data_IF_675184172305
#
_entry.id   IF_675184172305
#
_cell.length_a   1.000
_cell.length_b   1.000
_cell.length_c   1.000
_cell.angle_alpha   90.00
_cell.angle_beta   90.00
_cell.angle_gamma   90.00
#
_symmetry.space_group_name_H-M   'P 1'
#
loop_
_entity.id
_entity.type
_entity.pdbx_description
1 polymer ?
#
# COMPACT_ATOMS: atom_id res chain seq x y z
N UNK A 1 -9.42 23.36 -15.01
CA UNK A 1 -10.62 23.28 -15.45
C UNK A 1 -11.04 21.86 -15.04
N UNK A 2 -11.07 21.43 -13.29
CA UNK A 2 -11.61 19.87 -13.02
C UNK A 2 -12.69 20.65 -12.86
N UNK A 3 -13.70 19.06 -12.80
CA UNK A 3 -15.46 19.05 -12.62
C UNK A 3 -15.64 19.23 -11.18
N UNK A 4 -16.38 20.89 -11.07
CA UNK A 4 -17.30 21.09 -10.11
C UNK A 4 -17.79 19.57 -9.46
N UNK A 5 -17.06 18.90 -8.30
CA UNK A 5 -17.67 17.51 -7.90
C UNK A 5 -19.21 18.20 -7.49
N UNK A 6 -20.53 17.37 -7.71
CA UNK A 6 -21.80 17.65 -7.55
C UNK A 6 -22.09 17.42 -6.15
N UNK A 7 -21.21 16.25 -5.72
CA UNK A 7 -21.07 16.21 -4.31
C UNK A 7 -20.07 15.67 -3.87
N UNK A 8 -19.36 15.14 -2.62
CA UNK A 8 -17.97 14.46 -2.00
C UNK A 8 -18.85 13.80 -0.88
N UNK A 9 -18.69 11.91 -0.54
CA UNK A 9 -18.97 11.64 0.27
C UNK A 9 -17.98 12.19 1.82
N UNK A 10 -19.03 12.34 2.92
CA UNK A 10 -18.38 12.83 4.31
C UNK A 10 -16.66 12.45 5.00
N UNK A 11 -16.36 10.81 4.72
CA UNK A 11 -15.50 10.44 4.84
C UNK A 11 -14.81 10.58 3.88
N UNK A 12 -15.02 11.56 2.78
CA UNK A 12 -14.22 11.57 1.55
C UNK A 12 -13.25 13.20 2.12
N UNK A 13 -14.33 13.94 2.04
CA UNK A 13 -13.95 15.58 2.14
C UNK A 13 -13.53 15.85 4.09
N UNK A 14 -13.51 15.02 4.71
CA UNK A 14 -12.85 15.71 6.05
C UNK A 14 -11.19 15.01 5.47
N UNK A 15 -11.29 14.17 4.90
CA UNK A 15 -9.59 13.25 4.60
C UNK A 15 -8.82 14.20 3.53
N UNK A 16 -9.85 15.09 2.34
CA UNK A 16 -9.43 15.80 1.61
C UNK A 16 -8.97 17.39 2.40
N UNK A 17 -10.09 17.74 3.19
CA UNK A 17 -9.32 19.29 4.12
C UNK A 17 -8.18 19.08 4.94
N UNK A 18 -7.60 17.68 4.41
CA UNK A 18 -6.23 17.17 5.51
C UNK A 18 -6.00 17.18 6.70
N UNK A 19 -7.63 17.33 7.42
CA UNK A 19 -7.38 16.66 9.23
C UNK A 19 -6.87 15.40 9.52
N UNK A 20 -7.20 14.31 8.69
CA UNK A 20 -7.03 12.74 9.10
C UNK A 20 -6.96 11.96 8.06
N UNK A 21 -6.87 10.62 7.96
CA UNK A 21 -6.60 9.79 6.92
C UNK A 21 -8.68 9.38 6.73
N UNK A 22 -9.82 8.92 5.97
CA UNK A 22 -10.52 8.52 5.23
C UNK A 22 -11.10 7.63 6.18
N UNK A 23 -10.48 6.51 6.74
CA UNK A 23 -10.58 5.69 8.00
C UNK A 23 -10.67 6.53 9.68
N UNK A 24 -10.16 7.51 9.34
CA UNK A 24 -10.33 8.45 10.99
C UNK A 24 -11.69 9.06 10.74
N UNK A 25 -12.11 9.75 9.68
CA UNK A 25 -12.98 10.17 9.64
C UNK A 25 -14.18 9.46 9.38
N UNK A 26 -14.67 8.27 9.17
CA UNK A 26 -15.45 6.67 9.79
C UNK A 26 -15.44 7.00 10.86
N UNK A 27 -14.17 6.57 11.91
CA UNK A 27 -14.52 6.57 12.85
C UNK A 27 -15.10 7.82 13.57
N UNK A 28 -14.56 8.97 13.48
CA UNK A 28 -15.26 10.13 14.13
C UNK A 28 -16.66 10.59 13.57
N UNK A 29 -17.10 9.88 11.92
CA UNK A 29 -19.04 9.73 12.29
C UNK A 29 -18.93 8.56 12.54
N UNK A 30 -18.83 7.56 12.74
CA UNK A 30 -19.20 6.41 13.83
C UNK A 30 -19.46 6.51 15.11
N UNK A 31 -18.42 7.33 15.78
CA UNK A 31 -18.50 8.26 17.01
C UNK A 31 -19.35 9.27 17.15
N UNK A 32 -20.17 9.79 16.26
CA UNK A 32 -21.36 10.73 16.34
C UNK A 32 -20.52 12.39 16.19
N UNK A 33 -19.38 12.35 15.87
CA UNK A 33 -18.60 14.05 16.41
C UNK A 33 -18.16 14.92 14.95
N UNK A 34 -18.94 14.57 14.08
CA UNK A 34 -19.00 14.84 12.37
C UNK A 34 -20.60 15.78 12.41
N UNK A 35 -20.45 16.55 11.59
CA UNK A 35 -22.03 17.71 11.66
C UNK A 35 -21.91 18.11 9.89
N UNK A 36 -22.64 17.71 9.47
CA UNK A 36 -23.49 18.96 8.05
C UNK A 36 -24.74 19.72 8.36
N UNK A 37 -24.43 20.93 8.35
CA UNK A 37 -25.27 22.25 9.07
C UNK A 37 -25.97 21.80 9.78
N UNK A 38 -24.99 21.26 11.11
CA UNK A 38 -25.75 21.11 12.59
C UNK A 38 -26.06 19.77 12.99
N UNK A 39 -26.64 19.08 11.70
CA UNK A 39 -27.27 17.77 11.91
C UNK A 39 -25.93 16.66 11.97
N UNK A 40 -26.18 16.00 12.66
CA UNK A 40 -25.49 14.89 13.19
C UNK A 40 -25.31 13.92 11.88
N UNK A 41 -23.90 13.93 10.94
CA UNK A 41 -23.63 12.53 9.93
C UNK A 41 -23.69 11.29 9.86
N UNK A 42 -24.08 10.51 9.16
CA UNK A 42 -23.68 9.31 9.14
C UNK A 42 -22.92 8.55 7.74
N UNK A 43 -22.72 7.01 8.02
CA UNK A 43 -21.51 6.66 7.25
C UNK A 43 -21.72 6.30 6.05
N UNK A 44 -21.93 7.10 4.98
CA UNK A 44 -23.19 7.31 3.46
C UNK A 44 -22.81 8.60 2.91
N UNK A 45 -23.43 9.92 4.01
CA UNK A 45 -23.58 11.22 3.75
C UNK A 45 -22.84 11.75 2.74
N UNK A 46 -23.34 12.79 2.28
CA UNK A 46 -22.32 13.31 0.58
C UNK A 46 -22.51 15.01 1.32
N UNK A 47 -21.25 15.71 1.18
CA UNK A 47 -21.02 16.95 1.26
C UNK A 47 -21.36 17.95 0.04
N UNK A 48 -22.19 18.79 -0.25
CA UNK A 48 -22.16 19.48 -1.43
C UNK A 48 -21.71 20.66 -1.38
N UNK A 49 -21.60 21.42 -2.46
CA UNK A 49 -21.33 22.98 -2.37
C UNK A 49 -21.85 23.84 -1.18
N UNK A 50 -21.38 24.52 -0.43
CA UNK A 50 -22.00 25.50 0.61
C UNK A 50 -22.76 24.85 1.87
N UNK A 51 -21.99 23.23 2.17
CA UNK A 51 -22.58 22.75 3.08
C UNK A 51 -21.47 23.11 4.53
N UNK A 52 -21.67 23.72 5.75
CA UNK A 52 -20.70 23.83 6.85
C UNK A 52 -20.67 22.23 7.23
N UNK A 53 -19.53 21.32 7.34
CA UNK A 53 -19.53 20.64 7.63
C UNK A 53 -18.05 20.51 8.98
N UNK A 54 -18.36 20.54 10.24
CA UNK A 54 -17.89 20.23 11.50
C UNK A 54 -17.39 19.01 11.95
N UNK A 55 -15.95 19.02 12.38
CA UNK A 55 -15.75 17.99 13.43
C UNK A 55 -15.23 17.96 14.96
N UNK A 56 -15.68 17.70 15.66
CA UNK A 56 -15.08 18.25 17.45
C UNK A 56 -15.79 19.24 17.47
N UNK A 57 -16.71 20.21 16.91
CA UNK A 57 -17.06 21.33 16.97
C UNK A 57 -16.13 22.13 15.82
N UNK A 58 -15.01 21.41 15.34
CA UNK A 58 -14.26 22.65 14.57
C UNK A 58 -14.70 22.44 13.04
N UNK A 59 -15.12 23.78 12.53
CA UNK A 59 -15.44 23.62 10.85
C UNK A 59 -14.13 23.57 10.17
N UNK A 60 -14.27 22.91 9.15
CA UNK A 60 -13.50 22.68 8.30
C UNK A 60 -13.91 23.10 6.94
N UNK A 61 -12.66 24.32 6.42
CA UNK A 61 -12.51 24.28 5.08
C UNK A 61 -11.98 23.83 4.36
N UNK A 62 -12.91 23.29 2.93
CA UNK A 62 -12.29 22.26 1.60
C UNK A 62 -10.45 23.37 1.42
N UNK A 63 -9.84 22.87 0.80
CA UNK A 63 -8.47 23.05 0.15
C UNK A 63 -8.80 23.74 -1.34
N UNK A 64 -8.31 24.29 -2.08
CA UNK A 64 -8.26 25.05 -3.37
C UNK A 64 -7.40 24.49 -4.13
N UNK A 65 -7.57 24.81 -5.37
CA UNK A 65 -6.69 24.26 -6.50
C UNK A 65 -5.29 24.52 -6.11
N UNK A 66 -4.86 25.74 -5.10
CA UNK A 66 -3.48 26.28 -5.02
C UNK A 66 -3.10 25.86 -3.81
N UNK A 67 -3.90 24.52 -3.18
CA UNK A 67 -3.04 24.03 -2.11
C UNK A 67 -2.59 22.58 -2.61
N UNK A 68 -2.58 22.34 -3.64
CA UNK A 68 -1.80 20.82 -4.13
C UNK A 68 -0.51 20.65 -4.67
N UNK A 69 -0.15 20.08 -3.13
CA UNK A 69 0.81 19.38 -3.07
C UNK A 69 1.02 18.24 -3.92
N UNK A 70 2.16 18.65 -4.70
CA UNK A 70 2.81 16.92 -5.73
C UNK A 70 4.25 16.77 -5.61
N UNK A 71 4.87 16.30 -5.06
CA UNK A 71 5.90 16.07 -4.81
C UNK A 71 6.92 14.34 -5.00
N UNK A 72 8.09 14.94 -5.61
CA UNK A 72 8.85 13.83 -6.23
C UNK A 72 9.97 13.35 -5.02
N UNK A 73 10.04 12.62 -4.43
CA UNK A 73 11.20 11.81 -3.43
C UNK A 73 11.82 11.08 -4.11
N UNK A 74 13.27 11.10 -4.29
CA UNK A 74 14.17 10.42 -4.05
C UNK A 74 14.52 9.32 -2.86
N UNK A 75 13.39 8.27 -2.34
CA UNK A 75 13.56 7.63 -1.32
C UNK A 75 14.63 6.60 -0.95
N UNK A 76 15.45 6.59 0.12
CA UNK A 76 16.11 6.16 0.41
C UNK A 76 15.97 4.67 0.95
N UNK A 77 16.75 4.21 1.13
CA UNK A 77 16.59 2.44 1.64
C UNK A 77 16.49 2.72 3.31
N UNK A 78 15.69 1.85 4.11
CA UNK A 78 15.69 2.14 5.32
C UNK A 78 14.24 2.57 5.49
N UNK A 79 13.84 3.69 4.78
CA UNK A 79 12.21 4.63 4.99
C UNK A 79 10.76 3.21 4.63
N UNK A 80 10.10 3.47 4.91
CA UNK A 80 8.97 2.38 4.70
C UNK A 80 8.02 3.17 3.89
N UNK A 81 7.29 2.97 3.01
CA UNK A 81 6.03 3.19 2.46
C UNK A 81 4.93 3.85 3.04
N UNK A 82 4.62 4.36 4.28
CA UNK A 82 3.17 3.86 4.84
C UNK A 82 3.11 5.25 5.37
N UNK A 83 1.71 5.95 5.94
CA UNK A 83 1.27 6.95 6.74
C UNK A 83 1.08 6.50 7.91
N UNK A 84 1.44 5.04 8.65
CA UNK A 84 1.16 4.84 9.91
C UNK A 84 1.79 5.69 10.91
N UNK A 85 1.76 6.53 11.54
CA UNK A 85 2.42 6.88 12.81
C UNK A 85 3.17 6.32 13.74
N UNK A 86 2.60 4.90 13.86
CA UNK A 86 3.62 3.50 14.75
C UNK A 86 4.54 3.10 14.01
N UNK A 87 5.32 3.24 12.60
CA UNK A 87 6.03 2.70 11.86
C UNK A 87 7.14 3.88 12.04
N UNK A 88 8.31 3.41 12.74
CA UNK A 88 9.45 4.48 12.84
C UNK A 88 10.43 4.50 11.73
N UNK A 89 10.42 5.42 11.08
CA UNK A 89 11.31 5.70 9.83
C UNK A 89 9.90 5.65 8.64
N UNK A 90 8.74 5.55 8.92
CA UNK A 90 7.62 5.77 7.59
C UNK A 90 8.29 6.97 6.79
N UNK A 91 7.55 7.21 5.85
CA UNK A 91 7.42 8.19 4.98
C UNK A 91 7.20 9.55 4.51
N UNK A 92 6.34 9.89 5.75
CA UNK A 92 5.21 10.63 6.07
C UNK A 92 6.46 11.59 6.58
N UNK A 93 6.49 11.01 8.10
CA UNK A 93 7.46 11.23 8.78
C UNK A 93 9.24 12.12 8.29
N UNK A 94 9.54 11.33 7.43
CA UNK A 94 11.20 11.60 7.00
C UNK A 94 11.04 12.55 6.01
N UNK A 95 9.49 12.91 4.81
CA UNK A 95 10.16 13.76 4.29
C UNK A 95 9.10 15.14 5.19
N UNK A 96 8.55 15.07 6.22
CA UNK A 96 8.11 16.06 7.44
C UNK A 96 7.63 17.37 6.22
N UNK A 97 6.98 17.14 5.96
CA UNK A 97 6.24 18.03 4.76
C UNK A 97 5.24 18.89 5.81
N UNK A 98 5.20 20.51 5.99
CA UNK A 98 4.32 21.24 6.29
C UNK A 98 2.59 21.00 6.29
N UNK A 99 2.34 20.24 5.11
CA UNK A 99 0.69 19.84 4.73
C UNK A 99 0.78 18.37 4.88
N UNK A 100 -0.79 17.53 5.23
CA UNK A 100 -0.62 16.29 5.02
C UNK A 100 -1.08 15.55 3.79
N UNK A 101 1.05 14.77 3.60
CA UNK A 101 0.85 14.19 2.29
C UNK A 101 0.83 12.43 2.72
N UNK A 102 0.59 11.78 1.11
CA UNK A 102 0.68 10.13 1.34
C UNK A 102 1.64 10.04 0.22
N UNK A 103 2.29 8.86 0.13
CA UNK A 103 2.77 8.08 -1.16
C UNK A 103 2.32 7.45 -2.32
N UNK A 104 2.07 8.05 -3.64
CA UNK A 104 1.49 7.49 -4.78
C UNK A 104 2.36 6.09 -4.96
N UNK A 105 1.36 5.15 -3.74
CA UNK A 105 2.12 3.52 -3.80
C UNK A 105 2.62 3.28 -3.64
N UNK A 106 3.77 2.62 -3.75
CA UNK A 106 4.86 2.50 -2.47
C UNK A 106 6.35 1.56 -2.61
N UNK A 107 7.21 1.55 -2.42
CA UNK A 107 8.64 1.12 -2.77
C UNK A 107 9.08 0.69 -1.12
N UNK A 108 9.14 -0.82 -1.35
CA UNK A 108 9.98 -1.70 -0.28
C UNK A 108 11.19 -1.15 0.77
N UNK A 109 10.84 -1.94 1.51
CA UNK A 109 11.82 -0.70 2.85
C UNK A 109 13.37 -1.12 2.41
N UNK A 110 13.35 -2.06 1.54
CA UNK A 110 14.87 -2.43 0.91
C UNK A 110 14.89 -1.82 -0.56
N UNK A 111 14.19 -0.80 -0.96
CA UNK A 111 14.01 -0.52 -2.19
C UNK A 111 14.41 0.91 -2.19
N UNK A 112 14.93 1.62 -3.15
CA UNK A 112 15.31 2.81 -3.43
C UNK A 112 14.75 3.83 -4.32
N UNK A 113 14.57 5.19 -5.03
CA UNK A 113 14.66 5.99 -6.23
C UNK A 113 13.67 6.90 -5.70
N UNK A 114 12.78 6.86 -7.05
CA UNK A 114 11.71 8.01 -7.38
C UNK A 114 9.90 7.12 -6.70
N UNK A 115 9.37 8.26 -5.51
CA UNK A 115 8.51 7.81 -5.62
C UNK A 115 7.59 9.34 -5.25
N UNK A 116 6.15 9.10 -5.72
CA UNK A 116 6.01 10.35 -5.76
C UNK A 116 4.80 10.52 -4.10
N UNK A 117 4.87 11.71 -3.69
CA UNK A 117 3.80 12.04 -2.18
C UNK A 117 2.86 13.38 -3.17
N UNK A 118 2.11 13.37 -2.28
CA UNK A 118 0.63 14.01 -2.57
C UNK A 118 -0.72 14.38 -1.54
N UNK A 119 -1.34 15.44 -1.43
CA UNK A 119 -2.51 15.85 -0.48
C UNK A 119 -3.61 14.77 -1.61
N UNK A 120 -3.48 15.31 -2.65
CA UNK A 120 -5.09 15.07 -3.50
C UNK A 120 -5.08 13.46 -3.80
N UNK A 121 -5.98 13.02 -3.25
CA UNK A 121 -6.63 11.49 -3.03
C UNK A 121 -6.84 10.80 -4.75
N UNK A 122 -7.40 11.77 -5.65
CA UNK A 122 -8.04 10.93 -6.46
C UNK A 122 -6.61 10.90 -7.54
N UNK A 123 -5.89 11.73 -7.54
CA UNK A 123 -4.47 11.25 -8.25
C UNK A 123 -3.93 10.11 -8.06
N UNK A 124 -4.04 9.94 -6.66
CA UNK A 124 -3.43 8.25 -6.30
C UNK A 124 -3.71 7.18 -7.21
N UNK A 125 -5.19 7.03 -7.01
CA UNK A 125 -5.98 5.86 -8.36
C UNK A 125 -5.07 6.41 -9.81
N UNK A 126 -5.81 7.27 -10.17
CA UNK A 126 -5.48 7.30 -11.58
C UNK A 126 -4.02 6.82 -11.69
N UNK A 127 -2.73 7.52 -10.94
CA UNK A 127 -1.68 7.20 -11.55
C UNK A 127 -1.55 5.24 -11.33
N UNK A 128 -1.36 4.64 -9.96
CA UNK A 128 -1.55 3.43 -9.88
C UNK A 128 -2.24 2.59 -10.79
N UNK A 129 -3.49 2.51 -11.58
CA UNK A 129 -4.03 1.75 -11.99
C UNK A 129 -3.12 1.36 -13.25
N UNK A 130 -3.30 -0.06 -12.81
CA UNK A 130 -2.21 -0.91 -14.12
C UNK A 130 -3.19 -1.51 -15.63
N UNK A 131 -4.18 -0.79 -15.61
CA UNK A 131 -5.08 -0.47 -17.03
C UNK A 131 -4.21 0.54 -17.65
N UNK A 132 -3.78 1.92 -16.39
CA UNK A 132 -3.50 2.97 -17.21
C UNK A 132 -1.96 2.94 -18.48
N UNK A 133 -1.21 1.49 -18.11
CA UNK A 133 0.27 1.32 -18.62
C UNK A 133 1.02 2.00 -18.27
N UNK A 134 1.13 2.84 -17.36
CA UNK A 134 1.84 3.62 -16.82
C UNK A 134 3.17 3.19 -16.54
N UNK A 135 4.76 3.33 -17.60
CA UNK A 135 5.96 2.50 -16.99
C UNK A 135 6.21 3.16 -16.07
N UNK A 136 6.88 2.37 -15.35
CA UNK A 136 8.36 2.91 -14.15
C UNK A 136 9.14 2.10 -14.24
N UNK A 137 10.35 2.81 -14.36
CA UNK A 137 12.00 2.17 -15.05
C UNK A 137 12.24 1.97 -13.31
N UNK A 138 13.41 1.16 -13.63
CA UNK A 138 13.67 0.10 -12.47
C UNK A 138 15.28 0.13 -12.78
N UNK A 139 16.62 0.40 -12.56
CA UNK A 139 17.94 0.17 -12.04
C UNK A 139 18.26 -0.86 -11.10
N UNK A 140 18.75 -2.56 -11.59
CA UNK A 140 18.30 -3.31 -10.77
C UNK A 140 19.92 -4.32 -10.77
N UNK A 141 20.58 -3.90 -9.81
CA UNK A 141 21.82 -4.98 -9.33
C UNK A 141 22.19 -6.31 -9.08
N UNK A 142 22.27 -7.47 -9.27
CA UNK A 142 22.08 -9.08 -8.94
C UNK A 142 23.63 -9.36 -8.38
N UNK A 143 23.79 -10.39 -7.76
CA UNK A 143 24.78 -11.16 -7.55
C UNK A 143 25.16 -12.36 -7.93
N UNK A 144 24.67 -12.16 -9.39
CA UNK A 144 25.49 -13.18 -10.40
C UNK A 144 25.68 -12.36 -11.56
N UNK A 145 26.91 -13.02 -12.45
CA UNK A 145 27.02 -12.20 -14.06
C UNK A 145 25.18 -11.90 -14.81
N UNK A 146 25.17 -11.61 -15.78
CA UNK A 146 23.47 -11.72 -16.43
C UNK A 146 23.65 -12.17 -18.07
N UNK A 147 23.22 -13.56 -17.88
CA UNK A 147 22.98 -14.25 -18.88
C UNK A 147 21.65 -13.91 -20.19
N UNK A 148 22.04 -14.17 -21.32
CA UNK A 148 21.26 -13.57 -22.03
C UNK A 148 20.03 -14.34 -21.68
N UNK A 149 19.97 -15.91 -21.73
CA UNK A 149 19.05 -16.72 -21.04
C UNK A 149 17.82 -16.27 -19.92
N UNK A 150 18.86 -15.77 -18.86
CA UNK A 150 18.10 -15.10 -17.90
C UNK A 150 17.15 -13.77 -18.50
N UNK A 151 17.76 -12.60 -19.28
CA UNK A 151 16.70 -11.32 -19.50
C UNK A 151 15.42 -12.37 -20.68
N UNK A 152 15.84 -13.13 -21.53
CA UNK A 152 14.88 -13.54 -22.36
C UNK A 152 13.23 -14.06 -21.35
N UNK A 153 14.25 -14.51 -20.89
CA UNK A 153 13.09 -15.30 -19.13
C UNK A 153 12.49 -14.16 -18.61
N UNK A 154 12.62 -13.64 -18.23
CA UNK A 154 12.85 -12.19 -17.53
C UNK A 154 11.46 -11.56 -18.51
N UNK A 155 12.11 -11.04 -19.81
CA UNK A 155 11.07 -10.92 -20.79
C UNK A 155 9.49 -11.31 -20.93
N UNK A 156 10.18 -12.78 -20.94
CA UNK A 156 8.37 -13.60 -21.70
C UNK A 156 7.54 -13.19 -20.68
N UNK A 157 7.92 -13.13 -19.34
CA UNK A 157 6.94 -12.99 -18.56
C UNK A 157 7.31 -14.30 -17.59
N UNK A 158 7.05 -14.10 -16.00
CA UNK A 158 7.32 -15.00 -14.96
C UNK A 158 6.52 -15.43 -14.20
N UNK A 159 6.21 -16.62 -13.31
CA UNK A 159 5.14 -16.88 -13.04
C UNK A 159 5.67 -17.00 -11.53
N UNK A 160 5.08 -16.04 -10.27
CA UNK A 160 4.84 -15.65 -9.49
C UNK A 160 3.52 -15.38 -8.67
N UNK A 161 3.68 -15.80 -7.07
CA UNK A 161 2.46 -15.17 -6.55
C UNK A 161 1.26 -15.78 -6.77
N UNK A 162 1.00 -17.01 -7.76
CA UNK A 162 -0.15 -17.79 -8.24
C UNK A 162 -0.56 -16.85 -9.62
N UNK A 163 -0.06 -15.69 -10.75
CA UNK A 163 0.30 -15.65 -12.05
C UNK A 163 1.06 -15.40 -12.64
N UNK A 164 1.39 -15.38 -14.18
CA UNK A 164 2.36 -14.67 -14.63
C UNK A 164 2.27 -13.45 -14.82
N UNK A 165 3.50 -12.69 -14.73
CA UNK A 165 3.88 -11.18 -14.88
C UNK A 165 3.32 -10.95 -16.19
N UNK A 166 3.11 -9.41 -16.70
CA UNK A 166 3.09 -9.10 -18.04
C UNK A 166 4.70 -9.07 -18.62
N UNK A 167 4.68 -9.41 -19.88
CA UNK A 167 5.61 -9.31 -20.65
C UNK A 167 6.31 -7.76 -20.14
N UNK A 168 7.73 -7.79 -20.68
CA UNK A 168 8.26 -6.48 -20.05
C UNK A 168 9.52 -6.25 -21.25
N UNK A 169 10.29 -4.25 -20.75
CA UNK A 169 11.15 -4.06 -21.75
C UNK A 169 12.30 -4.35 -20.90
N UNK A 170 13.44 -5.23 -20.90
CA UNK A 170 14.51 -5.69 -20.17
C UNK A 170 16.05 -4.95 -20.97
N UNK A 171 16.75 -4.34 -20.35
CA UNK A 171 18.29 -4.13 -21.13
C UNK A 171 19.28 -4.30 -20.30
N UNK A 172 20.46 -4.95 -20.80
CA UNK A 172 21.56 -4.72 -19.74
C UNK A 172 22.78 -3.75 -20.37
N UNK A 173 22.76 -3.17 -18.39
CA UNK A 173 23.81 -2.08 -18.84
C UNK A 173 25.02 -2.57 -17.95
N UNK A 174 25.11 -3.62 -17.70
CA UNK A 174 26.58 -4.15 -17.11
C UNK A 174 26.77 -5.65 -16.70
N UNK A 175 27.70 -6.06 -16.60
CA UNK A 175 27.41 -7.68 -16.10
C UNK A 175 26.90 -7.84 -14.93
N UNK A 176 26.53 -7.07 -13.65
CA UNK A 176 25.79 -7.14 -12.55
C UNK A 176 24.51 -6.24 -12.50
N UNK A 177 24.29 -5.60 -13.77
CA UNK A 177 23.43 -4.40 -13.95
C UNK A 177 22.50 -4.61 -14.64
N UNK A 178 20.81 -4.30 -14.96
CA UNK A 178 19.84 -4.09 -15.63
C UNK A 178 19.17 -3.19 -15.45
N UNK A 179 18.62 -2.51 -16.82
CA UNK A 179 17.26 -2.19 -16.41
C UNK A 179 16.22 -2.79 -17.15
N UNK A 180 15.00 -2.37 -16.23
CA UNK A 180 13.71 -2.72 -16.75
C UNK A 180 12.28 -2.07 -16.79
N UNK A 181 11.67 -2.00 -17.03
CA UNK A 181 10.19 -1.23 -17.90
C UNK A 181 8.99 -2.02 -17.42
N UNK A 182 8.23 -1.54 -15.98
CA UNK A 182 7.26 -2.19 -15.55
C UNK A 182 6.11 -1.55 -15.40
N UNK A 183 4.74 -1.50 -16.52
CA UNK A 183 3.71 -0.96 -16.29
C UNK A 183 2.48 -1.45 -14.95
N UNK A 184 3.36 -3.02 -14.45
CA UNK A 184 2.56 -3.36 -13.40
C UNK A 184 3.12 -3.12 -12.02
N UNK A 185 2.68 -3.58 -10.82
CA UNK A 185 3.45 -3.50 -9.77
C UNK A 185 2.84 -4.44 -8.57
N UNK A 186 3.69 -5.73 -8.57
CA UNK A 186 2.79 -7.17 -7.75
C UNK A 186 4.44 -7.11 -6.66
N UNK A 187 3.63 -7.69 -5.80
CA UNK A 187 4.47 -7.36 -4.22
C UNK A 187 5.53 -7.99 -4.47
N UNK A 188 7.02 -7.21 -4.37
CA UNK A 188 8.33 -7.37 -4.30
C UNK A 188 8.72 -7.66 -5.62
N UNK A 189 7.75 -7.85 -6.60
CA UNK A 189 7.89 -8.07 -8.44
C UNK A 189 8.97 -8.65 -8.60
N UNK A 190 9.82 -7.39 -8.88
CA UNK A 190 11.61 -7.48 -9.50
C UNK A 190 12.00 -8.45 -8.63
N UNK A 191 12.20 -8.71 -7.41
CA UNK A 191 13.08 -9.47 -6.07
C UNK A 191 12.21 -11.09 -6.47
N UNK A 192 11.30 -10.98 -7.17
CA UNK A 192 10.09 -12.50 -6.94
C UNK A 192 10.51 -12.92 -8.33
N UNK A 193 10.87 -12.04 -9.09
CA UNK A 193 11.23 -12.05 -10.92
C UNK A 193 12.79 -12.82 -10.91
N UNK A 194 13.58 -12.19 -10.28
CA UNK A 194 15.08 -12.45 -10.31
C UNK A 194 15.21 -13.68 -9.44
N UNK A 195 14.59 -14.23 -7.98
CA UNK A 195 14.63 -15.47 -7.48
C UNK A 195 14.06 -16.32 -7.96
N UNK A 196 12.82 -16.28 -8.87
CA UNK A 196 12.68 -17.58 -10.10
C UNK A 196 13.68 -17.83 -11.00
N UNK A 197 14.71 -17.00 -11.28
CA UNK A 197 15.88 -17.62 -12.06
C UNK A 197 17.18 -18.25 -11.03
N UNK A 198 16.94 -17.70 -9.66
CA UNK A 198 18.17 -18.25 -8.83
C UNK A 198 19.04 -17.06 -8.62
N UNK A 199 18.52 -16.08 -9.29
CA UNK A 199 19.43 -14.54 -8.62
C UNK A 199 19.14 -13.72 -7.99
N UNK A 200 19.85 -12.77 -6.94
CA UNK A 200 19.19 -11.87 -6.00
C UNK A 200 19.64 -10.76 -6.15
N UNK A 201 18.25 -9.68 -5.75
CA UNK A 201 18.75 -8.39 -6.08
C UNK A 201 19.52 -7.51 -4.43
N UNK A 202 20.41 -7.34 -5.30
CA UNK A 202 21.41 -6.38 -4.35
C UNK A 202 20.96 -4.92 -4.09
N UNK A 203 20.85 -4.78 -5.03
CA UNK A 203 20.27 -3.30 -5.43
C UNK A 203 18.75 -2.71 -6.36
N UNK A 204 17.68 -1.99 -5.61
CA UNK A 204 16.93 -1.93 -6.24
C UNK A 204 16.22 -0.20 -6.44
N UNK A 205 16.99 0.41 -7.35
CA UNK A 205 16.18 1.61 -7.35
C UNK A 205 15.13 2.01 -8.64
N UNK A 206 14.18 2.50 -8.05
CA UNK A 206 13.22 3.37 -9.08
C UNK A 206 13.66 4.57 -9.82
N UNK A 207 14.22 4.78 -11.16
CA UNK A 207 14.67 5.45 -11.95
C UNK A 207 13.79 6.56 -12.56
N UNK A 208 12.94 6.12 -13.03
CA UNK A 208 11.49 7.14 -13.79
C UNK A 208 9.84 6.61 -13.64
N UNK A 209 8.99 7.66 -13.26
CA UNK A 209 7.88 6.90 -13.30
C UNK A 209 7.29 7.99 -14.24
N UNK A 210 6.21 6.96 -15.37
CA UNK A 210 6.11 8.16 -16.64
C UNK A 210 7.65 8.83 -17.20
N UNK A 211 7.19 9.92 -16.91
CA UNK A 211 7.29 11.62 -17.64
C UNK A 211 8.65 12.05 -16.74
N UNK A 212 8.51 11.56 -14.99
CA UNK A 212 9.34 12.19 -13.85
C UNK A 212 10.49 11.30 -14.04
N UNK A 213 11.53 11.91 -13.41
CA UNK A 213 12.82 11.04 -13.17
C UNK A 213 13.77 11.38 -12.17
N UNK A 214 14.69 10.75 -11.59
CA UNK A 214 16.03 11.04 -10.62
C UNK A 214 16.82 12.28 -11.25
N UNK A 215 16.62 12.32 -11.89
CA UNK A 215 18.06 13.52 -12.84
C UNK A 215 17.25 15.03 -11.45
N UNK A 216 18.68 15.05 -11.03
CA UNK A 216 18.75 16.37 -10.37
C UNK A 216 18.30 16.25 -8.78
N UNK A 217 17.95 15.13 -8.56
CA UNK A 217 17.42 15.03 -7.06
C UNK A 217 18.02 13.56 -6.42
N UNK A 218 19.01 14.39 -5.32
CA UNK A 218 19.81 13.43 -4.77
C UNK A 218 19.48 12.45 -4.04
N UNK A 219 19.81 11.37 -3.34
CA UNK A 219 19.42 10.60 -2.32
C UNK A 219 18.74 11.04 -0.90
N UNK A 220 17.46 10.92 -0.68
CA UNK A 220 17.14 11.59 0.13
C UNK A 220 16.19 12.99 0.46
N UNK A 221 16.77 13.38 -0.63
CA UNK A 221 16.10 14.60 -0.93
C UNK A 221 14.78 14.62 -1.53
N UNK A 222 13.74 15.91 -1.86
CA UNK A 222 12.85 15.61 -2.44
C UNK A 222 12.01 17.14 -2.88
N UNK A 223 11.54 17.06 -4.48
CA UNK A 223 10.80 18.59 -4.73
C UNK A 223 9.23 18.63 -5.13
N UNK A 224 8.85 19.81 -5.58
CA UNK A 224 7.66 19.73 -6.26
C UNK A 224 7.96 19.56 -7.78
N UNK A 225 6.87 18.49 -8.15
CA UNK A 225 6.74 18.43 -9.82
C UNK A 225 6.70 19.95 -10.16
N UNK A 226 7.12 20.31 -11.32
CA UNK A 226 6.87 20.90 -12.40
C UNK A 226 5.78 21.30 -13.01
N UNK A 227 5.10 22.46 -12.96
CA UNK A 227 3.59 22.06 -13.82
C UNK A 227 3.71 21.65 -15.34
N UNK A 228 5.04 21.44 -16.25
CA UNK A 228 4.70 20.67 -17.06
C UNK A 228 5.00 19.21 -17.02
N UNK A 229 5.53 18.93 -15.64
CA UNK A 229 5.38 17.24 -14.85
C UNK A 229 4.01 16.73 -14.91
N UNK A 230 3.37 18.15 -14.33
CA UNK A 230 2.03 18.04 -13.72
C UNK A 230 0.74 17.56 -14.73
N UNK A 231 1.24 18.56 -15.89
CA UNK A 231 0.54 18.72 -17.05
C UNK A 231 0.67 17.37 -17.80
N UNK A 232 1.66 16.73 -18.03
CA UNK A 232 1.90 15.14 -18.67
C UNK A 232 1.29 13.97 -18.11
N UNK A 233 1.52 14.37 -16.58
CA UNK A 233 0.45 13.20 -15.78
C UNK A 233 -0.55 13.40 -16.21
N UNK A 234 -1.58 14.63 -15.95
CA UNK A 234 -2.75 14.60 -15.95
C UNK A 234 -3.12 14.47 -17.71
N UNK A 235 -2.51 14.50 -18.39
CA UNK A 235 -2.93 13.53 -20.38
C UNK A 235 -2.98 12.72 -20.09
N UNK A 236 -1.67 11.93 -19.01
CA UNK A 236 -1.37 10.31 -19.52
C UNK A 236 -2.40 9.86 -18.59
N UNK A 237 -3.10 10.49 -17.20
CA UNK A 237 -4.77 10.23 -16.25
C UNK A 237 -5.57 10.41 -16.86
N UNK A 238 -6.12 11.61 -17.65
CA UNK A 238 -7.55 11.61 -17.98
C UNK A 238 -8.48 10.35 -18.87
N UNK A 239 -8.01 9.35 -18.97
CA UNK A 239 -8.64 8.34 -19.51
C UNK A 239 -8.91 7.23 -18.04
N UNK A 240 -8.58 7.91 -17.42
CA UNK A 240 -9.21 6.92 -16.04
C UNK A 240 -10.90 7.20 -15.53
N UNK A 241 -11.41 8.27 -15.97
CA UNK A 241 -12.47 8.45 -15.51
C UNK A 241 -13.50 7.71 -16.00
N UNK A 242 -13.94 7.07 -16.85
CA UNK A 242 -14.71 6.87 -17.89
C UNK A 242 -15.20 5.35 -17.38
N UNK A 243 -14.27 4.62 -16.38
CA UNK A 243 -14.01 3.74 -16.46
C UNK A 243 -14.57 3.29 -14.20
N UNK A 244 -15.45 4.07 -14.13
CA UNK A 244 -15.82 4.06 -12.97
C UNK A 244 -17.50 3.65 -12.42
N UNK A 245 -18.17 2.57 -13.84
CA UNK A 245 -19.71 2.13 -13.45
C UNK A 245 -19.26 0.52 -12.72
N UNK A 246 -20.61 0.57 -12.13
CA UNK A 246 -20.27 -0.82 -11.13
C UNK A 246 -20.47 -2.05 -11.94
N UNK A 247 -20.09 -3.11 -11.69
CA UNK A 247 -20.32 -4.19 -12.41
C UNK A 247 -21.52 -4.69 -11.99
N UNK A 248 -22.42 -4.95 -13.12
CA UNK A 248 -23.68 -5.28 -13.67
C UNK A 248 -23.79 -7.08 -12.90
N UNK A 249 -24.90 -6.93 -11.82
CA UNK A 249 -25.60 -7.85 -11.20
C UNK A 249 -25.84 -9.33 -12.14
N UNK A 250 -25.13 -10.50 -11.99
CA UNK A 250 -26.03 -11.18 -12.80
C UNK A 250 -26.50 -11.91 -12.61
N UNK A 251 -28.13 -11.80 -13.30
CA UNK A 251 -29.46 -12.08 -13.08
C UNK A 251 -29.17 -13.89 -12.96
N UNK A 252 -29.64 -14.25 -11.95
CA UNK A 252 -30.19 -15.77 -11.77
C UNK A 252 -31.21 -16.15 -12.67
N UNK A 253 -30.94 -16.85 -14.01
CA UNK A 253 -32.75 -17.09 -14.25
C UNK A 253 -32.88 -18.71 -13.82
N UNK A 254 -34.30 -18.61 -13.16
CA UNK A 254 -34.99 -19.73 -12.33
C UNK A 254 -35.36 -20.67 -13.48
N UNK A 255 -34.80 -21.81 -13.20
CA UNK A 255 -35.76 -22.92 -14.16
C UNK A 255 -36.99 -23.68 -13.73
N UNK A 256 -38.23 -23.20 -14.80
CA UNK A 256 -39.32 -23.73 -13.99
C UNK A 256 -39.49 -24.85 -14.68
N UNK A 257 -40.20 -26.01 -13.67
CA UNK A 257 -40.49 -27.45 -13.63
C UNK A 257 -41.80 -27.69 -14.71
N UNK A 258 -41.84 -28.11 -15.85
CA UNK A 258 -43.09 -29.01 -16.34
C UNK A 258 -42.25 -30.61 -16.62
N UNK A 259 -42.77 -31.21 -16.15
CA UNK A 259 -44.25 -32.43 -16.51
C UNK A 259 -44.20 -33.11 -17.98
N UNK A 260 -43.80 -33.95 -18.03
CA UNK A 260 -43.68 -35.08 -19.23
C UNK A 260 -44.03 -36.51 -18.44
N UNK A 261 -45.12 -36.78 -19.43
CA UNK A 261 -45.86 -38.60 -19.07
C UNK A 261 -45.50 -39.52 -20.01
N UNK A 262 -45.03 -40.84 -19.96
CA UNK A 262 -45.67 -41.62 -18.83
C UNK A 262 -45.33 -42.96 -19.08
N UNK A 263 -45.65 -44.51 -18.00
CA UNK A 263 -45.72 -45.69 -17.77
C UNK A 263 -44.47 -46.23 -18.39
N UNK A 264 -44.40 -47.74 -17.91
CA UNK A 264 -45.33 -48.62 -17.16
C UNK A 264 -44.37 -49.28 -15.87
N UNK A 265 -44.94 -50.27 -15.09
CA UNK A 265 -44.96 -50.83 -13.43
C UNK A 265 -44.82 -52.49 -14.06
N UNK A 266 -44.44 -52.64 -12.18
CA UNK A 266 -44.42 -54.07 -11.91
C UNK A 266 -42.68 -53.90 -11.38
N UNK A 267 -42.15 -54.79 -10.18
CA UNK A 267 -42.58 -55.61 -9.26
C UNK A 267 -42.34 -55.17 -7.79
N UNK A 268 -42.62 -56.17 -6.59
CA UNK A 268 -42.48 -55.22 -5.23
C UNK A 268 -41.92 -56.14 -4.69
N UNK A 269 -41.17 -55.70 -3.12
CA UNK A 269 -41.27 -56.41 -1.77
C UNK A 269 -39.97 -57.22 -1.85
N UNK A 270 -39.13 -56.59 -0.85
CA UNK A 270 -39.06 -57.52 0.73
C UNK A 270 -38.20 -56.78 1.29
N UNK A 271 -38.55 -56.67 2.95
CA UNK A 271 -38.21 -55.92 3.63
C UNK A 271 -38.13 -56.24 5.40
N UNK A 272 -36.50 -56.48 5.51
CA UNK A 272 -36.04 -56.47 6.87
C UNK A 272 -34.62 -56.46 7.28
N UNK A 273 -33.66 -56.17 7.88
CA UNK A 273 -33.75 -55.43 9.79
C UNK A 273 -32.37 -55.34 10.65
N UNK A 274 -31.52 -54.76 10.21
CA UNK A 274 -30.87 -54.67 11.76
C UNK A 274 -30.15 -55.44 12.47
N UNK A 275 -28.88 -55.07 12.19
CA UNK A 275 -28.12 -54.90 13.31
C UNK A 275 -27.05 -56.39 13.70
N UNK A 276 -25.90 -55.92 14.41
CA UNK A 276 -24.86 -56.87 15.23
C UNK A 276 -24.15 -57.99 15.30
N UNK A 277 -23.48 -58.00 16.51
CA UNK A 277 -22.28 -59.26 16.47
C UNK A 277 -21.19 -59.17 15.72
N UNK A 278 -19.76 -59.05 15.66
CA UNK A 278 -18.86 -59.38 17.08
C UNK A 278 -18.84 -61.08 16.84
N UNK A 279 -17.41 -61.10 17.30
CA UNK A 279 -16.15 -60.54 17.45
C UNK A 279 -14.99 -61.26 16.72
N UNK A 280 -13.97 -61.17 16.74
CA UNK A 280 -12.60 -61.01 17.10
C UNK A 280 -11.67 -60.97 16.84
N UNK A 281 -10.43 -60.61 17.32
CA UNK A 281 -9.27 -60.58 18.36
C UNK A 281 -7.91 -59.78 17.71
N UNK A 282 -6.66 -59.86 18.59
CA UNK A 282 -6.35 -60.31 20.14
C UNK A 282 -4.76 -58.81 20.23
N UNK A 283 -4.49 -59.41 21.38
CA UNK A 283 -3.57 -59.25 22.45
C UNK A 283 -1.94 -58.03 22.08
N UNK A 284 -1.88 -57.13 22.99
CA UNK A 284 -1.43 -56.62 24.11
C UNK A 284 -0.52 -55.81 24.39
N UNK A 285 -1.02 -55.05 25.93
CA UNK A 285 -0.19 -54.48 26.80
C UNK A 285 1.14 -54.45 26.71
N UNK A 286 1.10 -52.53 27.16
CA UNK A 286 1.82 -52.08 28.51
C UNK A 286 1.13 -50.92 28.44
N UNK A 287 0.83 -49.96 29.58
CA UNK A 287 1.02 -49.88 30.95
C UNK A 287 2.71 -49.14 31.02
N UNK A 288 2.32 -47.57 31.78
CA UNK A 288 1.52 -46.98 32.50
C UNK A 288 1.67 -45.25 33.05
N UNK A 289 0.45 -45.20 33.77
CA UNK A 289 0.31 -43.65 34.35
C UNK A 289 1.44 -43.64 34.91
N UNK A 290 1.84 -42.36 35.81
CA UNK A 290 1.50 -40.82 35.36
C UNK A 290 1.71 -39.21 36.86
N UNK A 291 1.95 -38.05 35.97
CA UNK A 291 2.61 -37.43 37.46
C UNK A 291 1.65 -36.88 38.19
N UNK A 292 2.56 -36.63 39.28
CA UNK A 292 2.30 -35.78 40.42
C UNK A 292 2.83 -34.13 40.51
N UNK A 293 2.04 -33.38 41.34
CA UNK A 293 2.79 -32.22 41.45
C UNK A 293 3.24 -31.26 42.74
N UNK A 294 3.73 -30.57 42.18
CA UNK A 294 4.48 -28.98 43.25
C UNK A 294 4.97 -29.32 45.01
N UNK A 295 5.99 -28.95 45.01
CA UNK A 295 5.81 -27.64 46.51
C UNK A 295 7.58 -26.82 46.24
N UNK A 296 7.45 -25.31 47.57
CA UNK A 296 8.64 -25.29 47.85
C UNK A 296 9.41 -24.12 47.56
N UNK A 297 10.09 -23.88 48.50
CA UNK A 297 11.51 -22.91 47.91
C UNK A 297 11.89 -22.26 49.46
N UNK A 298 13.45 -22.47 49.94
CA UNK A 298 14.31 -21.35 49.95
C UNK A 298 14.89 -21.16 49.06
N UNK A 299 15.70 -19.70 48.95
CA UNK A 299 16.38 -18.92 49.62
C UNK A 299 17.83 -19.27 49.70
N UNK A 300 19.24 -18.44 49.81
CA UNK A 300 19.39 -17.31 50.14
C UNK A 300 20.67 -16.23 49.27
N UNK A 301 21.06 -15.35 49.47
CA UNK A 301 22.19 -14.46 49.48
C UNK A 301 23.24 -14.75 48.21
N UNK A 302 23.86 -14.02 47.41
CA UNK A 302 23.83 -12.40 47.37
C UNK A 302 25.38 -11.78 47.74
N UNK A 303 25.97 -11.46 46.65
CA UNK A 303 27.06 -10.25 46.81
C UNK A 303 27.08 -9.39 45.83
N UNK A 304 27.99 -7.99 45.94
CA UNK A 304 27.52 -6.88 45.14
C UNK A 304 28.86 -6.20 44.78
N UNK A 305 28.88 -5.61 44.10
CA UNK A 305 30.34 -4.70 43.86
C UNK A 305 29.85 -3.42 42.97
N UNK A 306 30.62 -2.31 43.06
CA UNK A 306 29.90 -0.95 42.69
C UNK A 306 31.06 -0.05 42.60
N UNK A 307 30.87 1.11 41.81
CA UNK A 307 31.66 2.16 41.57
C UNK A 307 32.80 1.82 40.51
N UNK A 308 33.03 3.41 40.24
CA UNK A 308 32.88 4.52 39.59
C UNK A 308 32.73 5.73 38.43
N UNK A 309 32.11 6.59 38.42
CA UNK A 309 32.13 7.44 37.82
C UNK A 309 34.14 8.51 37.79
N UNK A 310 34.00 8.78 36.58
CA UNK A 310 33.28 10.46 35.57
C UNK A 310 33.92 10.04 33.98
N UNK A 311 33.46 11.21 33.46
CA UNK A 311 33.64 12.66 33.50
C UNK A 311 33.33 13.39 31.60
N UNK A 312 32.61 14.55 31.93
CA UNK A 312 31.96 15.19 30.92
C UNK A 312 33.21 15.11 29.66
N UNK A 313 31.83 15.46 28.53
CA UNK A 313 32.78 16.10 27.16
C UNK A 313 31.79 16.90 26.74
N UNK A 314 31.53 17.80 26.20
CA UNK A 314 30.09 18.86 25.50
C UNK A 314 31.03 19.83 24.41
N UNK A 315 29.97 19.49 22.84
CA UNK A 315 30.46 20.14 22.23
C UNK A 315 28.95 19.98 20.46
N UNK A 316 28.53 21.20 21.08
CA UNK A 316 27.94 22.09 19.76
C UNK A 316 26.91 21.27 18.70
N UNK A 317 25.62 21.23 18.90
CA UNK A 317 25.15 21.34 17.57
C UNK A 317 25.00 22.27 16.85
N UNK A 318 25.77 22.45 15.61
CA UNK A 318 25.20 23.70 14.56
C UNK A 318 23.75 23.78 14.00
N UNK A 319 23.43 24.81 14.45
CA UNK A 319 21.82 25.42 13.35
C UNK A 319 22.41 26.03 12.42
N UNK A 320 21.70 25.46 10.61
CA UNK A 320 21.83 26.24 10.03
C UNK A 320 20.69 27.58 9.97
N UNK A 321 21.02 28.62 9.28
CA UNK A 321 19.96 29.77 9.12
C UNK A 321 19.56 29.64 8.04
N UNK A 322 18.02 29.60 8.28
CA UNK A 322 17.03 30.59 7.28
C UNK A 322 17.31 31.76 6.41
N UNK A 323 17.44 31.55 5.11
CA UNK A 323 17.87 32.69 4.27
C UNK A 323 16.15 33.42 4.10
N UNK A 324 16.45 34.66 4.22
CA UNK A 324 16.05 35.82 3.83
C UNK A 324 15.53 36.41 2.80
N UNK A 325 14.64 36.38 2.03
CA UNK A 325 14.45 37.13 1.13
C UNK A 325 14.72 38.67 1.17
N UNK A 326 15.26 39.06 0.05
CA UNK A 326 15.48 40.74 -0.32
C UNK A 326 13.96 40.95 -0.44
N UNK A 327 13.39 42.28 -0.10
CA UNK A 327 12.81 43.25 -0.75
C UNK A 327 12.89 44.26 -1.74
N UNK A 328 12.43 44.07 -2.94
CA UNK A 328 12.72 45.19 -3.50
C UNK A 328 12.15 46.25 -3.73
N UNK A 329 12.84 47.39 -3.47
CA UNK A 329 12.19 49.22 -3.59
C UNK A 329 12.02 49.89 -4.59
N UNK A 330 11.09 50.53 -4.98
CA UNK A 330 10.77 51.31 -6.06
C UNK A 330 12.21 52.99 -5.94
N UNK A 331 12.76 52.85 -6.82
CA UNK A 331 12.68 54.54 -7.26
C UNK A 331 13.36 54.53 -8.72
#
# INVERSE_FOLDING_TARGET
MWFLKLSTRINKYISESGMCSRREADRYIEQGNVFIDGKRATTGDQVFPGNIVKVNGQTLEPYEEDDLVFIALNKPVGIVSTTEASEKGNIVDFVNHGVRIFPIGRLDKDSQGLIFLTNNGDMVNKILRASNNHEKEYMVTVNKPITDSFLQGMMSGVPILGQVTKKCKIEKVSTFVFKIILVQGLNRQIRRMCEHFGYQVTRLERVRIMNVSLKGLALGDWRDLTSAEIDTIAKLTAQSDTQAAPASKKTAKTAKKASGNSRKPVSAGQAKSRSSGSASSARGRSDSRANPKKAARPGIKSTSAKRTSATKGKARSASRPVSAKPKSARR
#
